data_IF_150506478555
#
_entry.id   IF_150506478555
#
_cell.length_a   1.000
_cell.length_b   1.000
_cell.length_c   1.000
_cell.angle_alpha   90.00
_cell.angle_beta   90.00
_cell.angle_gamma   90.00
#
_symmetry.space_group_name_H-M   'P 1'
#
loop_
_entity.id
_entity.type
_entity.pdbx_description
1 polymer ?
#
# COMPACT_ATOMS: atom_id res chain seq x y z
N UNK A 1 25.54 -10.98 14.35
CA UNK A 1 24.67 -11.09 15.70
C UNK A 1 24.22 -9.50 16.28
N UNK A 2 22.88 -9.49 16.85
CA UNK A 2 22.33 -8.43 16.89
C UNK A 2 22.28 -8.18 18.27
N UNK A 3 22.75 -7.03 18.36
CA UNK A 3 22.41 -7.12 20.10
C UNK A 3 21.33 -6.49 20.55
N UNK A 4 20.57 -7.26 20.93
CA UNK A 4 19.19 -7.67 21.82
C UNK A 4 19.24 -8.13 23.47
N UNK A 5 18.26 -6.79 24.06
CA UNK A 5 17.93 -7.05 24.96
C UNK A 5 17.00 -7.85 25.44
N UNK A 6 17.17 -8.84 26.11
CA UNK A 6 15.84 -9.81 26.45
C UNK A 6 15.31 -9.05 28.14
N UNK A 7 14.36 -9.10 28.17
CA UNK A 7 13.24 -8.74 29.83
C UNK A 7 12.44 -10.20 29.37
N UNK A 8 12.23 -10.43 30.88
CA UNK A 8 12.05 -11.42 31.57
C UNK A 8 9.92 -11.45 32.23
N UNK A 9 9.02 -11.37 31.95
CA UNK A 9 7.99 -11.24 32.58
C UNK A 9 8.21 -11.57 33.49
N UNK A 10 7.63 -11.23 35.07
CA UNK A 10 7.32 -12.05 35.93
C UNK A 10 6.23 -12.85 35.99
N UNK A 11 6.75 -14.08 37.11
CA UNK A 11 5.83 -15.44 36.51
C UNK A 11 4.30 -15.09 37.56
N UNK A 12 3.18 -15.39 37.16
CA UNK A 12 1.83 -15.26 37.23
C UNK A 12 1.09 -13.74 37.61
N UNK A 13 1.72 -12.82 36.82
CA UNK A 13 1.41 -11.72 36.34
C UNK A 13 1.08 -11.14 34.61
N UNK A 14 -0.11 -11.81 34.11
CA UNK A 14 -0.48 -11.67 33.23
C UNK A 14 -0.74 -10.62 32.81
N UNK A 15 -0.81 -9.53 33.09
CA UNK A 15 -0.88 -8.09 32.15
C UNK A 15 0.47 -7.74 31.75
N UNK A 16 1.66 -8.06 32.41
CA UNK A 16 3.06 -8.23 32.08
C UNK A 16 2.71 -7.90 30.13
N UNK A 17 2.60 -9.35 29.89
CA UNK A 17 2.28 -9.51 28.49
C UNK A 17 0.97 -9.64 27.99
N UNK A 18 -0.02 -8.80 28.54
CA UNK A 18 -1.29 -8.13 27.88
C UNK A 18 -1.56 -7.86 26.73
N UNK A 19 -0.63 -6.75 25.84
CA UNK A 19 -0.98 -6.70 24.44
C UNK A 19 -0.65 -7.94 23.47
N UNK A 20 0.45 -8.45 23.59
CA UNK A 20 0.50 -9.88 22.84
C UNK A 20 -0.40 -10.74 23.20
N UNK A 21 -0.69 -10.87 24.33
CA UNK A 21 -2.06 -12.26 24.42
C UNK A 21 -3.25 -11.72 23.44
N UNK A 22 -3.04 -10.45 23.76
CA UNK A 22 -4.79 -10.18 23.03
C UNK A 22 -4.44 -10.16 21.56
N UNK A 23 -3.18 -9.85 21.08
CA UNK A 23 -2.94 -10.53 19.47
C UNK A 23 -2.87 -11.27 19.37
N UNK A 24 -2.67 -12.49 19.85
CA UNK A 24 -2.51 -13.75 19.58
C UNK A 24 -4.10 -14.31 19.41
N UNK A 25 -4.92 -13.79 20.44
CA UNK A 25 -6.39 -14.10 20.39
C UNK A 25 -6.96 -13.29 19.18
N UNK A 26 -6.72 -12.19 18.71
CA UNK A 26 -7.19 -11.83 17.26
C UNK A 26 -6.74 -12.63 16.34
N UNK A 27 -5.78 -13.33 16.18
CA UNK A 27 -4.79 -14.37 15.59
C UNK A 27 -5.47 -15.52 15.26
N UNK A 28 -5.50 -16.27 16.62
CA UNK A 28 -6.09 -17.90 16.68
C UNK A 28 -7.83 -17.38 15.98
N UNK A 29 -8.47 -16.72 16.13
CA UNK A 29 -10.03 -15.99 15.82
C UNK A 29 -9.79 -16.41 14.19
N UNK A 30 -9.21 -15.37 13.89
CA UNK A 30 -9.22 -15.26 12.60
C UNK A 30 -8.30 -16.76 11.68
N UNK A 31 -7.47 -17.21 12.49
CA UNK A 31 -7.15 -18.39 11.48
C UNK A 31 -8.15 -19.61 11.80
N UNK A 32 -8.64 -20.03 12.46
CA UNK A 32 -9.79 -20.69 13.16
C UNK A 32 -11.70 -20.22 12.18
N UNK A 33 -11.35 -19.20 11.25
CA UNK A 33 -12.30 -18.88 10.75
C UNK A 33 -12.24 -19.05 9.70
N UNK A 34 -10.89 -19.22 8.53
CA UNK A 34 -10.31 -19.80 7.20
C UNK A 34 -10.95 -21.51 7.23
N UNK A 35 -10.99 -22.10 8.78
CA UNK A 35 -11.37 -23.63 8.57
C UNK A 35 -10.98 -24.47 7.69
N UNK A 36 -9.17 -23.97 7.70
CA UNK A 36 -8.46 -24.66 6.94
C UNK A 36 -7.32 -25.68 7.26
N UNK A 37 -7.18 -26.84 6.86
CA UNK A 37 -5.92 -27.26 7.35
C UNK A 37 -4.21 -27.12 7.21
N UNK A 38 -4.75 -26.44 6.72
CA UNK A 38 -3.13 -25.51 5.79
C UNK A 38 -3.25 -24.02 6.08
N UNK A 39 -3.33 -23.77 7.89
CA UNK A 39 -3.22 -22.57 8.11
C UNK A 39 -2.17 -21.80 7.77
N UNK A 40 -0.98 -22.08 7.47
CA UNK A 40 0.42 -21.92 7.11
C UNK A 40 0.32 -20.96 5.66
N UNK A 41 -0.58 -21.40 4.86
CA UNK A 41 -0.84 -20.83 3.35
C UNK A 41 -1.82 -19.52 3.73
N UNK A 42 -2.80 -19.28 4.92
CA UNK A 42 -3.66 -18.78 5.23
C UNK A 42 -2.90 -17.49 6.00
N UNK A 43 -1.67 -17.75 6.69
CA UNK A 43 -0.90 -16.96 7.87
C UNK A 43 -0.71 -15.58 6.76
N UNK A 44 -0.13 -15.06 6.09
CA UNK A 44 0.29 -14.18 5.37
C UNK A 44 -1.19 -13.15 5.34
N UNK A 45 -2.28 -13.77 4.83
CA UNK A 45 -3.44 -12.46 4.25
C UNK A 45 -3.93 -12.35 5.76
N UNK A 46 -4.11 -13.46 6.88
CA UNK A 46 -4.84 -13.15 8.08
C UNK A 46 -4.06 -11.72 8.71
N UNK A 47 -2.28 -11.86 8.73
CA UNK A 47 -1.52 -11.14 9.47
C UNK A 47 -1.59 -9.46 8.68
N UNK A 48 -1.66 -9.80 7.03
CA UNK A 48 -1.83 -8.27 6.48
C UNK A 48 -3.55 -7.98 6.46
N UNK A 49 -4.11 -9.01 7.07
CA UNK A 49 -5.83 -7.68 7.37
C UNK A 49 -6.00 -7.51 8.53
N UNK A 50 -4.98 -8.03 9.77
CA UNK A 50 -5.45 -7.64 11.38
C UNK A 50 -3.76 -6.40 11.11
N UNK A 51 -3.29 -6.14 10.54
CA UNK A 51 -2.30 -4.64 9.99
C UNK A 51 -2.67 -3.72 9.20
N UNK A 52 -3.39 -4.35 8.13
CA UNK A 52 -4.35 -2.89 7.36
C UNK A 52 -5.77 -2.51 8.44
N UNK A 53 -6.08 -3.69 9.23
CA UNK A 53 -7.43 -3.20 9.65
C UNK A 53 -7.45 -2.12 10.99
N UNK A 54 -8.21 -1.07 10.46
CA UNK A 54 -8.43 -0.25 11.65
C UNK A 54 -8.94 -0.17 12.47
N UNK A 55 -8.23 0.39 13.37
CA UNK A 55 -8.21 0.18 15.27
C UNK A 55 -8.89 1.14 16.16
N UNK A 56 -10.31 1.58 16.30
CA UNK A 56 -10.86 2.21 16.52
C UNK A 56 -10.03 3.10 17.74
N UNK A 57 -9.65 2.19 18.84
CA UNK A 57 -9.22 2.63 19.80
C UNK A 57 -7.68 3.37 19.46
N UNK A 58 -7.29 3.58 18.40
CA UNK A 58 -5.82 4.09 18.33
C UNK A 58 -6.58 5.16 17.43
N UNK A 59 -7.70 4.98 16.98
CA UNK A 59 -7.99 6.24 15.49
C UNK A 59 -6.76 5.45 14.41
N UNK A 60 -6.10 4.55 14.00
CA UNK A 60 -5.69 4.36 12.95
C UNK A 60 -5.06 2.76 12.54
N UNK A 61 -4.68 2.49 11.88
CA UNK A 61 -4.16 1.50 11.49
C UNK A 61 -2.94 0.77 11.77
N UNK A 62 -2.33 -0.30 12.27
CA UNK A 62 -1.23 -0.73 12.69
C UNK A 62 0.06 -0.70 11.54
N UNK A 63 -0.55 -0.63 9.96
CA UNK A 63 0.65 -0.40 8.73
C UNK A 63 0.63 1.11 8.79
N UNK A 64 -0.65 1.70 9.20
CA UNK A 64 -0.14 2.71 8.67
C UNK A 64 0.67 3.86 9.99
N UNK A 65 0.75 3.58 11.04
CA UNK A 65 1.07 3.71 12.38
C UNK A 65 3.14 3.61 11.78
N UNK A 66 3.04 2.67 11.45
CA UNK A 66 4.13 2.24 10.91
C UNK A 66 5.11 2.98 9.94
N UNK A 67 4.00 3.12 8.43
CA UNK A 67 4.69 3.38 7.34
C UNK A 67 4.47 4.98 7.38
N UNK A 68 3.35 5.66 7.95
CA UNK A 68 2.88 6.60 7.49
C UNK A 68 1.75 7.24 6.86
N UNK A 69 1.59 6.45 5.86
CA UNK A 69 0.60 6.23 5.01
C UNK A 69 -0.32 4.44 5.27
N UNK A 70 -1.93 4.78 4.69
CA UNK A 70 -2.49 3.61 4.74
C UNK A 70 -1.73 2.72 3.64
N UNK A 71 -1.74 1.37 4.25
CA UNK A 71 -1.77 0.68 3.15
C UNK A 71 -2.55 0.25 2.02
N UNK A 72 -2.18 0.66 0.91
CA UNK A 72 -3.22 -0.51 -0.38
C UNK A 72 -3.08 -1.63 -0.49
N UNK A 73 -4.48 -2.34 -0.62
CA UNK A 73 -4.49 -3.67 -0.35
C UNK A 73 -4.83 -4.38 -1.92
N UNK A 74 -4.35 -5.46 -2.17
CA UNK A 74 -4.42 -6.27 -3.56
C UNK A 74 -5.87 -5.55 -4.60
N UNK A 75 -7.17 -6.30 -3.31
CA UNK A 75 -8.24 -5.86 -3.78
C UNK A 75 -8.70 -4.65 -3.90
N UNK A 76 -8.45 -3.46 -3.85
CA UNK A 76 -8.34 -2.11 -4.13
C UNK A 76 -7.96 -1.66 -5.67
N UNK A 77 -6.56 -2.71 -5.64
CA UNK A 77 -6.04 -2.17 -7.17
C UNK A 77 -6.98 -3.21 -7.90
N UNK A 78 -7.56 -4.25 -7.88
CA UNK A 78 -8.44 -5.16 -8.65
C UNK A 78 -9.79 -4.94 -8.54
N UNK A 79 -10.20 -3.82 -8.10
CA UNK A 79 -11.61 -3.53 -8.15
C UNK A 79 -12.30 -3.26 -9.31
N UNK A 80 -13.25 -4.53 -9.83
CA UNK A 80 -14.13 -4.33 -10.93
C UNK A 80 -14.36 -2.65 -11.27
N UNK A 81 -14.15 -2.13 -11.75
CA UNK A 81 -14.69 -0.64 -11.49
C UNK A 81 -16.33 -0.85 -11.76
N UNK A 82 -16.98 -0.32 -11.32
CA UNK A 82 -18.54 -0.53 -11.30
C UNK A 82 -18.31 0.33 -12.84
N UNK A 83 -19.14 -0.82 -13.42
CA UNK A 83 -19.08 -0.19 -15.11
C UNK A 83 -19.70 0.48 -15.47
N UNK A 84 -20.29 1.38 -14.71
CA UNK A 84 -21.04 2.90 -14.40
C UNK A 84 -19.85 4.15 -14.75
N UNK A 85 -18.84 4.03 -15.27
CA UNK A 85 -18.14 4.72 -15.00
C UNK A 85 -16.79 4.38 -16.38
N UNK A 86 -17.27 4.27 -17.37
CA UNK A 86 -16.66 4.27 -18.92
C UNK A 86 -16.71 5.61 -19.03
N UNK A 87 -15.85 6.58 -18.49
CA UNK A 87 -15.68 7.68 -19.03
C UNK A 87 -14.57 7.41 -19.89
N UNK A 88 -15.15 7.56 -20.93
CA UNK A 88 -14.96 7.12 -22.12
C UNK A 88 -13.52 7.41 -22.74
N UNK A 89 -12.54 6.53 -22.72
CA UNK A 89 -11.36 6.89 -22.52
C UNK A 89 -10.71 7.80 -23.96
N UNK A 90 -11.99 7.44 -24.61
CA UNK A 90 -11.71 8.19 -26.07
C UNK A 90 -11.82 9.72 -25.78
N UNK A 91 -12.93 9.73 -25.31
CA UNK A 91 -13.25 11.50 -24.64
C UNK A 91 -12.07 12.15 -23.96
N UNK A 92 -11.33 11.24 -22.81
CA UNK A 92 -10.37 12.04 -22.29
C UNK A 92 -9.18 11.98 -23.24
N UNK A 93 -8.69 11.14 -24.52
CA UNK A 93 -7.43 11.09 -25.12
C UNK A 93 -7.78 12.16 -25.85
N UNK A 94 -8.88 12.71 -26.31
CA UNK A 94 -9.47 13.69 -27.31
C UNK A 94 -9.32 14.87 -27.02
N UNK A 95 -9.80 14.72 -25.48
CA UNK A 95 -9.62 16.08 -24.67
C UNK A 95 -8.21 16.30 -24.42
N UNK A 96 -7.55 16.06 -23.77
CA UNK A 96 -6.23 16.07 -23.89
C UNK A 96 -5.17 16.14 -25.18
N UNK A 97 -5.87 16.05 -26.29
CA UNK A 97 -5.11 15.84 -27.69
C UNK A 97 -5.56 17.12 -28.14
N UNK A 98 -6.43 17.76 -28.10
CA UNK A 98 -6.79 19.55 -28.05
C UNK A 98 -6.59 20.13 -27.38
N UNK A 99 -6.11 19.65 -26.50
CA UNK A 99 -5.01 20.80 -24.86
C UNK A 99 -4.19 20.77 -25.74
N UNK A 100 -3.57 19.69 -26.12
CA UNK A 100 -1.94 19.67 -26.57
C UNK A 100 -1.91 20.25 -28.01
N UNK A 101 -2.49 20.11 -28.51
CA UNK A 101 -2.61 20.93 -29.97
C UNK A 101 -2.45 22.84 -29.47
N UNK A 102 -3.20 23.14 -28.59
CA UNK A 102 -3.30 24.47 -28.78
C UNK A 102 -2.08 24.63 -27.72
N UNK A 103 -1.48 24.09 -27.03
CA UNK A 103 0.23 23.92 -26.49
C UNK A 103 0.84 24.22 -28.13
N UNK A 104 1.15 25.26 -28.55
CA UNK A 104 1.88 25.82 -29.88
C UNK A 104 3.49 26.04 -28.98
N UNK A 105 4.50 24.93 -29.42
CA UNK A 105 5.70 24.74 -28.63
C UNK A 105 6.68 26.40 -29.68
N UNK A 106 6.64 27.41 -28.50
CA UNK A 106 7.09 28.50 -28.90
C UNK A 106 8.18 27.97 -29.36
N UNK A 107 9.13 28.77 -30.51
CA UNK A 107 10.23 28.28 -30.94
C UNK A 107 11.48 28.45 -29.62
N UNK A 108 12.01 27.76 -29.78
CA UNK A 108 13.19 28.13 -27.99
C UNK A 108 14.51 28.82 -28.92
N UNK A 109 14.42 29.84 -28.33
CA UNK A 109 15.71 30.78 -28.88
C UNK A 109 16.69 30.34 -29.00
N UNK A 110 16.84 29.95 -30.40
CA UNK A 110 18.34 29.00 -30.41
C UNK A 110 19.79 30.31 -30.39
N UNK A 111 20.28 30.34 -29.36
CA UNK A 111 21.54 31.16 -29.03
C UNK A 111 23.16 30.37 -29.58
N UNK A 112 23.07 30.27 -30.63
CA UNK A 112 23.53 29.00 -31.09
C UNK A 112 23.83 29.80 -32.72
N UNK A 113 25.19 30.27 -32.98
CA UNK A 113 25.54 30.65 -34.41
C UNK A 113 26.34 29.40 -34.97
N UNK A 114 26.21 28.16 -34.60
CA UNK A 114 26.87 27.11 -35.37
C UNK A 114 26.26 25.74 -35.49
N UNK A 115 26.87 25.22 -36.20
CA UNK A 115 26.15 23.83 -36.89
C UNK A 115 26.41 22.99 -35.38
N UNK A 116 25.46 22.55 -34.94
CA UNK A 116 25.19 20.91 -34.34
C UNK A 116 25.52 19.90 -34.46
N UNK A 117 26.51 19.50 -34.56
CA UNK A 117 27.13 18.06 -34.56
C UNK A 117 26.71 17.01 -33.76
N UNK A 118 25.81 16.18 -34.51
CA UNK A 118 25.50 14.66 -33.22
C UNK A 118 26.34 13.85 -34.05
N UNK A 119 27.24 13.11 -32.74
CA UNK A 119 28.18 12.38 -32.69
C UNK A 119 27.74 11.07 -33.30
N UNK A 120 27.75 10.31 -34.05
CA UNK A 120 27.37 8.66 -34.30
C UNK A 120 28.49 8.00 -33.75
N UNK A 121 27.75 7.40 -32.99
CA UNK A 121 28.18 6.30 -31.86
C UNK A 121 28.06 4.88 -32.55
#
# INVERSE_FOLDING_TARGET
MVAARHFCTTTYHPSANGMVKRVHRQLKVAIMYHNSTQWTEVLPLVLLSIRSSWKEDIQASSAELVYGEPLHLPGEFISPKENNCTEDFTTFATRLRSHMAKLTPKPAKCHRNGPFIYPKV
#
